data_IF_234125751822
#
_entry.id   IF_234125751822
#
_cell.length_a   1.000
_cell.length_b   1.000
_cell.length_c   1.000
_cell.angle_alpha   90.00
_cell.angle_beta   90.00
_cell.angle_gamma   90.00
#
_symmetry.space_group_name_H-M   'P 1'
#
loop_
_entity.id
_entity.type
_entity.pdbx_description
1 polymer ?
#
# COMPACT_ATOMS: atom_id res chain seq x y z
N UNK A 1 -58.65 7.50 26.32
CA UNK A 1 -57.49 7.63 26.33
C UNK A 1 -57.18 6.63 25.12
N UNK A 2 -56.14 6.99 23.86
CA UNK A 2 -55.97 5.85 23.18
C UNK A 2 -56.20 6.41 22.00
N UNK A 3 -55.48 7.21 21.01
CA UNK A 3 -55.27 7.49 19.31
C UNK A 3 -55.15 6.52 18.82
N UNK A 4 -56.07 6.20 18.07
CA UNK A 4 -55.80 5.17 16.76
C UNK A 4 -54.88 5.34 15.87
N UNK A 5 -53.99 5.13 15.20
CA UNK A 5 -52.74 5.55 13.86
C UNK A 5 -53.30 4.88 12.80
N UNK A 6 -53.52 5.83 11.51
CA UNK A 6 -53.70 5.76 10.43
C UNK A 6 -52.50 5.08 9.95
N UNK A 7 -53.22 4.08 8.87
CA UNK A 7 -52.19 2.78 8.34
C UNK A 7 -52.34 3.48 6.57
N UNK A 8 -50.94 4.20 6.03
CA UNK A 8 -51.25 4.56 4.69
C UNK A 8 -50.15 3.62 3.74
N UNK A 9 -50.62 2.89 2.65
CA UNK A 9 -49.69 1.85 2.32
C UNK A 9 -49.44 3.07 1.13
N UNK A 10 -47.74 2.61 0.96
CA UNK A 10 -47.36 3.60 -0.42
C UNK A 10 -47.55 2.63 -1.65
N UNK A 11 -47.84 2.64 -2.45
CA UNK A 11 -47.72 1.85 -4.37
C UNK A 11 -46.33 1.93 -5.30
N UNK A 12 -46.27 1.02 -5.24
CA UNK A 12 -44.69 0.78 -6.12
C UNK A 12 -44.94 1.12 -7.87
N UNK A 13 -44.50 2.42 -8.47
CA UNK A 13 -44.33 1.97 -10.31
C UNK A 13 -43.08 2.15 -10.64
N UNK A 14 -42.68 2.14 -11.81
CA UNK A 14 -41.62 2.33 -12.29
C UNK A 14 -41.21 3.50 -13.64
N UNK A 15 -40.23 3.65 -13.73
CA UNK A 15 -39.78 4.23 -14.54
C UNK A 15 -38.57 3.97 -15.51
N UNK A 16 -39.29 4.37 -17.14
CA UNK A 16 -38.46 4.16 -17.99
C UNK A 16 -38.42 4.89 -19.06
N UNK A 17 -37.61 4.50 -20.17
CA UNK A 17 -37.55 5.62 -21.82
C UNK A 17 -36.35 6.89 -21.36
N UNK A 18 -35.40 6.56 -21.87
CA UNK A 18 -34.88 6.56 -23.45
C UNK A 18 -34.76 7.80 -24.10
N UNK A 19 -33.52 8.15 -24.47
CA UNK A 19 -33.24 9.35 -24.92
C UNK A 19 -32.75 8.71 -26.84
N UNK A 20 -33.08 9.25 -28.09
CA UNK A 20 -32.53 8.98 -29.19
C UNK A 20 -33.05 9.84 -30.17
N UNK A 21 -32.14 10.10 -31.36
CA UNK A 21 -32.21 10.99 -32.65
C UNK A 21 -32.23 12.41 -32.63
N UNK A 22 -31.07 13.02 -33.32
CA UNK A 22 -31.36 14.17 -34.30
C UNK A 22 -30.36 13.97 -35.08
N UNK A 23 -30.52 13.78 -36.45
CA UNK A 23 -29.48 13.84 -37.48
C UNK A 23 -29.84 14.88 -38.68
N UNK A 24 -29.12 15.52 -39.56
CA UNK A 24 -29.17 16.70 -40.79
C UNK A 24 -27.85 17.13 -41.66
N UNK A 25 -28.49 16.98 -42.36
CA UNK A 25 -27.27 17.38 -43.79
C UNK A 25 -27.44 19.04 -43.89
N UNK A 26 -26.80 19.82 -44.87
CA UNK A 26 -26.15 19.48 -45.98
C UNK A 26 -24.91 20.45 -45.72
N UNK A 27 -23.67 20.73 -47.11
CA UNK A 27 -24.02 20.06 -48.64
C UNK A 27 -22.30 20.56 -49.06
N UNK A 28 -22.29 20.49 -49.88
CA UNK A 28 -21.06 20.48 -51.07
C UNK A 28 -20.23 22.20 -51.17
N UNK A 29 -18.76 21.98 -51.34
CA UNK A 29 -18.31 22.04 -52.97
C UNK A 29 -16.84 22.78 -52.87
N UNK A 30 -16.35 22.39 -53.93
CA UNK A 30 -14.75 22.93 -54.64
C UNK A 30 -13.81 22.04 -53.64
N UNK A 31 -12.81 20.93 -54.83
CA UNK A 31 -11.46 20.82 -54.95
C UNK A 31 -10.43 22.27 -55.77
N UNK A 32 -9.28 21.68 -55.90
CA UNK A 32 -8.49 21.87 -56.55
C UNK A 32 -7.00 20.95 -56.59
N UNK A 33 -6.78 20.82 -57.84
CA UNK A 33 -4.94 19.72 -57.99
C UNK A 33 -4.68 20.25 -57.16
N UNK A 34 -3.32 19.20 -56.97
CA UNK A 34 -1.86 19.05 -57.04
C UNK A 34 -1.32 17.43 -57.19
N UNK A 35 0.13 17.67 -58.01
CA UNK A 35 0.83 16.81 -58.44
C UNK A 35 1.31 15.46 -57.59
N UNK A 36 1.22 14.35 -58.59
CA UNK A 36 2.26 13.18 -57.67
C UNK A 36 3.66 13.74 -57.02
N UNK A 37 4.00 13.91 -55.97
CA UNK A 37 5.44 13.99 -55.48
C UNK A 37 5.90 12.44 -54.63
N UNK A 38 6.90 11.75 -55.64
CA UNK A 38 7.37 10.89 -54.74
C UNK A 38 8.07 10.64 -53.19
N UNK A 39 7.60 9.78 -52.38
CA UNK A 39 8.39 10.00 -50.93
C UNK A 39 8.35 8.72 -50.73
N UNK A 40 9.36 8.04 -50.31
CA UNK A 40 9.76 6.64 -49.50
C UNK A 40 9.68 7.28 -48.26
N UNK A 41 8.37 5.63 -48.01
CA UNK A 41 7.77 5.90 -46.40
C UNK A 41 9.02 4.66 -45.55
N UNK A 42 9.86 5.46 -44.97
CA UNK A 42 10.81 4.75 -44.19
C UNK A 42 9.65 4.24 -42.84
N UNK A 43 10.01 2.47 -42.94
CA UNK A 43 8.93 2.31 -41.76
C UNK A 43 9.87 2.26 -39.98
N UNK A 44 9.39 3.39 -39.45
CA UNK A 44 9.59 2.79 -38.34
C UNK A 44 9.41 1.82 -37.69
N UNK A 45 10.26 1.16 -36.64
CA UNK A 45 10.00 -0.59 -36.33
C UNK A 45 8.56 0.06 -34.97
N UNK A 46 7.71 -0.71 -34.91
CA UNK A 46 6.90 -0.54 -33.77
C UNK A 46 7.58 -0.95 -32.39
N UNK A 47 7.12 0.01 -30.82
CA UNK A 47 7.73 -0.20 -30.20
C UNK A 47 7.86 -1.94 -29.40
N UNK A 48 8.31 -2.42 -28.68
CA UNK A 48 8.20 -3.80 -28.16
C UNK A 48 7.92 -3.80 -26.79
N UNK A 49 6.77 -3.24 -26.77
CA UNK A 49 6.42 -3.05 -25.36
C UNK A 49 4.87 -4.23 -24.75
N UNK A 50 4.69 -5.09 -25.82
CA UNK A 50 3.17 -5.76 -25.98
C UNK A 50 4.03 -7.41 -25.07
N UNK A 51 5.11 -8.00 -24.84
CA UNK A 51 5.55 -9.19 -24.72
C UNK A 51 6.06 -9.19 -23.42
N UNK A 52 6.74 -7.95 -22.75
CA UNK A 52 7.12 -7.79 -21.06
C UNK A 52 5.62 -7.92 -20.06
N UNK A 53 4.93 -7.68 -20.08
CA UNK A 53 3.67 -7.70 -19.18
C UNK A 53 3.64 -9.52 -19.12
N UNK A 54 3.82 -10.46 -20.35
CA UNK A 54 3.43 -11.66 -20.35
C UNK A 54 4.37 -12.41 -19.49
N UNK A 55 5.61 -12.34 -18.80
CA UNK A 55 6.50 -13.11 -18.57
C UNK A 55 6.09 -13.29 -16.57
N UNK A 56 5.72 -11.90 -16.16
CA UNK A 56 5.08 -12.28 -14.61
C UNK A 56 3.29 -12.66 -15.12
N UNK A 57 2.99 -12.76 -15.71
CA UNK A 57 0.95 -13.40 -15.92
C UNK A 57 1.84 -15.05 -16.42
N UNK A 58 2.77 -15.28 -16.54
CA UNK A 58 3.25 -16.23 -17.35
C UNK A 58 3.03 -17.87 -15.91
N UNK A 59 3.91 -16.80 -14.28
CA UNK A 59 3.56 -17.29 -13.55
C UNK A 59 2.69 -17.65 -12.53
N UNK A 60 2.05 -16.46 -13.05
CA UNK A 60 0.37 -17.12 -12.48
C UNK A 60 -0.38 -18.22 -13.67
N UNK A 61 -0.61 -18.30 -14.59
CA UNK A 61 -0.55 -19.28 -15.48
C UNK A 61 -0.57 -20.65 -15.13
N UNK A 62 0.03 -21.20 -14.33
CA UNK A 62 0.64 -22.31 -13.46
C UNK A 62 0.06 -22.73 -11.89
N UNK A 63 -0.71 -21.71 -11.39
CA UNK A 63 -1.46 -21.74 -9.88
C UNK A 63 -2.43 -22.81 -10.23
N UNK A 64 -2.24 -24.05 -9.63
CA UNK A 64 -3.41 -25.37 -9.79
C UNK A 64 -4.87 -24.27 -8.68
N UNK A 65 -5.85 -24.49 -9.27
CA UNK A 65 -6.86 -24.06 -8.70
C UNK A 65 -6.94 -24.62 -7.00
N UNK A 66 -7.43 -23.88 -6.08
CA UNK A 66 -7.21 -24.20 -4.82
C UNK A 66 -8.23 -25.52 -4.43
N UNK A 67 -9.61 -25.27 -5.31
CA UNK A 67 -10.40 -26.05 -4.99
C UNK A 67 -10.32 -27.71 -5.60
N UNK A 68 -9.20 -27.70 -6.82
CA UNK A 68 -8.37 -28.71 -7.08
C UNK A 68 -7.87 -29.33 -6.54
N UNK A 69 -7.22 -28.95 -5.39
CA UNK A 69 -6.59 -29.86 -4.02
C UNK A 69 -7.69 -30.79 -3.60
N UNK A 70 -6.84 -32.35 -2.97
CA UNK A 70 -7.49 -32.95 -2.20
C UNK A 70 -7.52 -32.85 -1.13
N UNK A 71 -8.58 -33.08 -0.15
CA UNK A 71 -8.75 -33.17 1.22
C UNK A 71 -7.90 -33.36 2.06
N UNK A 72 -6.44 -34.48 1.45
CA UNK A 72 -5.68 -34.91 2.19
C UNK A 72 -4.29 -33.81 2.07
N UNK A 73 -3.95 -33.78 0.32
CA UNK A 73 -2.96 -32.25 0.03
C UNK A 73 -3.08 -31.11 0.83
N UNK A 74 -4.58 -30.51 1.12
CA UNK A 74 -4.62 -29.43 1.89
C UNK A 74 -4.39 -29.31 3.50
N UNK A 75 -4.08 -30.81 3.96
CA UNK A 75 -3.80 -31.08 5.57
C UNK A 75 -2.53 -30.97 5.35
N UNK A 76 -1.78 -31.94 3.93
CA UNK A 76 -0.39 -32.37 4.38
C UNK A 76 0.30 -30.35 4.01
N UNK A 77 -0.32 -30.04 3.21
CA UNK A 77 0.02 -28.32 3.04
C UNK A 77 0.32 -27.08 4.78
N UNK A 78 -1.20 -27.78 5.16
CA UNK A 78 -1.57 -27.08 6.23
C UNK A 78 -0.29 -27.46 7.64
N UNK A 79 0.43 -28.29 7.24
CA UNK A 79 0.73 -29.43 8.31
C UNK A 79 2.01 -29.03 7.83
N UNK A 80 2.80 -28.70 6.90
CA UNK A 80 4.49 -28.11 6.36
C UNK A 80 4.40 -26.64 7.18
N UNK A 81 3.18 -25.65 6.97
CA UNK A 81 3.10 -24.68 7.52
C UNK A 81 3.57 -24.43 9.06
N UNK A 82 3.76 -25.30 9.75
CA UNK A 82 4.03 -25.72 11.14
C UNK A 82 5.11 -25.04 11.66
N UNK A 83 6.01 -25.29 11.01
CA UNK A 83 7.47 -24.62 11.33
C UNK A 83 7.64 -23.01 11.20
N UNK A 84 7.25 -22.19 10.04
CA UNK A 84 7.22 -21.31 10.12
C UNK A 84 6.29 -20.22 10.70
N UNK A 85 5.33 -21.09 11.48
CA UNK A 85 4.15 -20.44 12.39
C UNK A 85 5.41 -20.34 14.03
N UNK A 86 5.65 -21.75 14.17
CA UNK A 86 6.62 -21.44 15.29
C UNK A 86 7.20 -20.66 15.30
N UNK A 87 8.17 -20.73 14.61
CA UNK A 87 9.60 -19.70 14.37
C UNK A 87 9.13 -17.85 14.61
N UNK A 88 7.91 -17.80 13.92
CA UNK A 88 6.98 -16.06 13.96
C UNK A 88 6.07 -16.02 15.30
N UNK A 89 6.09 -17.21 16.06
CA UNK A 89 4.92 -17.09 17.20
C UNK A 89 4.94 -16.03 18.50
N UNK A 90 3.96 -15.45 18.46
CA UNK A 90 4.19 -14.17 19.36
C UNK A 90 4.78 -12.86 18.65
N UNK A 91 5.63 -12.90 17.31
CA UNK A 91 6.65 -11.90 17.12
C UNK A 91 6.04 -10.42 16.39
N UNK A 92 6.30 -9.95 16.82
CA UNK A 92 5.94 -8.36 15.76
C UNK A 92 6.23 -8.51 14.24
N UNK A 93 5.34 -7.74 13.77
CA UNK A 93 5.50 -7.98 12.50
C UNK A 93 4.44 -6.68 12.17
N UNK A 94 4.95 -5.09 11.45
CA UNK A 94 5.26 -4.27 11.20
C UNK A 94 4.97 -4.31 9.87
N UNK A 95 3.73 -4.53 8.92
CA UNK A 95 3.30 -4.25 7.68
C UNK A 95 3.03 -2.92 7.50
N UNK A 96 3.48 -1.96 5.98
CA UNK A 96 2.76 -1.23 5.24
C UNK A 96 2.52 -1.24 4.59
N UNK A 97 1.57 -1.01 4.54
CA UNK A 97 0.21 -0.95 3.18
C UNK A 97 0.83 0.36 2.32
N UNK A 98 0.83 0.37 1.11
CA UNK A 98 1.00 1.37 -0.32
C UNK A 98 0.90 0.67 -1.71
N UNK A 99 1.34 1.56 -2.22
CA UNK A 99 1.29 0.97 -3.69
C UNK A 99 0.43 0.88 -4.68
N UNK A 100 0.53 0.27 -5.12
CA UNK A 100 -0.61 -0.70 -5.81
C UNK A 100 -1.93 -1.49 -5.32
N UNK A 101 -1.61 -1.58 -4.63
CA UNK A 101 -2.25 -2.89 -3.59
C UNK A 101 -3.53 -1.78 -3.03
N UNK A 102 -3.50 -0.46 -2.47
CA UNK A 102 -4.35 0.34 -2.71
C UNK A 102 -5.77 0.00 -3.57
N UNK A 103 -5.63 0.40 -4.68
CA UNK A 103 -6.23 0.53 -6.26
C UNK A 103 -6.82 -0.59 -6.67
N UNK A 104 -6.91 -1.43 -5.86
CA UNK A 104 -7.77 -2.60 -6.31
C UNK A 104 -7.89 -3.47 -5.18
N UNK A 105 -9.46 -3.36 -5.21
CA UNK A 105 -10.31 -3.99 -4.18
C UNK A 105 -10.03 -5.79 -3.75
N UNK A 106 -9.59 -6.69 -4.50
CA UNK A 106 -9.21 -7.90 -4.61
C UNK A 106 -8.14 -8.13 -3.99
N UNK A 107 -7.10 -7.18 -4.10
CA UNK A 107 -5.53 -7.11 -3.70
C UNK A 107 -5.67 -6.39 -2.24
N UNK A 108 -6.70 -5.98 -2.02
CA UNK A 108 -7.06 -5.08 -0.72
C UNK A 108 -7.84 -6.13 0.26
N UNK A 109 -8.67 -7.04 -0.72
CA UNK A 109 -8.97 -7.97 0.30
C UNK A 109 -8.19 -9.02 0.78
N UNK A 110 -7.44 -9.63 0.05
CA UNK A 110 -6.40 -10.14 0.10
C UNK A 110 -5.25 -9.92 0.99
N UNK A 111 -4.62 -8.95 1.04
CA UNK A 111 -3.75 -7.98 1.96
C UNK A 111 -4.54 -8.46 3.60
N UNK A 112 -6.02 -8.07 3.59
CA UNK A 112 -6.47 -8.03 4.73
C UNK A 112 -6.69 -9.27 5.01
N UNK A 113 -7.18 -10.23 4.67
CA UNK A 113 -7.31 -11.68 4.81
C UNK A 113 -6.22 -12.32 5.13
N UNK A 114 -4.68 -12.14 4.48
CA UNK A 114 -3.28 -12.11 4.99
C UNK A 114 -2.98 -11.62 6.38
N UNK A 115 -3.02 -10.99 6.80
CA UNK A 115 -3.40 -9.85 7.57
C UNK A 115 -3.90 -10.28 9.66
N UNK A 116 -5.30 -10.76 9.12
CA UNK A 116 -6.00 -11.58 9.73
C UNK A 116 -5.48 -13.33 10.12
N UNK A 117 -5.22 -13.83 9.11
CA UNK A 117 -4.81 -15.34 9.14
C UNK A 117 -3.34 -15.41 10.17
N UNK A 118 -2.19 -14.27 9.71
CA UNK A 118 -1.06 -13.92 10.01
C UNK A 118 -1.21 -13.92 12.03
N UNK A 119 -2.69 -12.49 12.52
CA UNK A 119 -2.70 -12.71 14.36
C UNK A 119 -4.04 -14.06 14.55
N UNK A 120 -4.70 -14.73 13.85
CA UNK A 120 -5.35 -16.19 13.92
C UNK A 120 -4.00 -17.32 14.55
N UNK A 121 -2.70 -17.37 13.57
CA UNK A 121 -1.92 -17.99 13.89
C UNK A 121 -0.91 -17.42 15.15
N UNK A 122 -1.21 -16.49 15.58
CA UNK A 122 -0.25 -15.82 16.60
C UNK A 122 1.11 -15.29 16.41
N UNK A 123 1.31 -15.03 15.16
CA UNK A 123 1.46 -13.85 15.05
C UNK A 123 0.91 -12.23 15.61
N UNK A 124 1.95 -10.88 16.00
CA UNK A 124 1.29 -9.96 16.20
C UNK A 124 1.13 -8.88 15.24
N UNK A 125 0.30 -8.40 14.36
CA UNK A 125 0.57 -7.67 12.70
C UNK A 125 0.13 -5.98 13.71
N UNK A 126 1.12 -5.47 13.10
CA UNK A 126 0.93 -3.88 13.01
C UNK A 126 0.73 -3.17 11.56
N UNK A 127 -0.22 -2.71 11.32
CA UNK A 127 -0.76 -2.41 10.19
C UNK A 127 -0.71 -0.71 9.65
N UNK A 128 0.59 -0.38 9.21
CA UNK A 128 0.85 0.88 9.29
C UNK A 128 -0.05 1.36 7.36
N UNK A 129 -0.30 2.50 7.50
CA UNK A 129 -1.10 3.22 6.01
C UNK A 129 -0.62 4.29 5.52
N UNK A 130 -0.21 4.43 4.37
CA UNK A 130 -0.87 5.66 3.18
C UNK A 130 -1.88 5.96 2.62
N UNK A 131 -1.75 6.83 1.86
CA UNK A 131 -2.77 6.88 1.16
C UNK A 131 -3.10 8.12 0.12
N UNK A 132 -1.46 8.13 -0.66
CA UNK A 132 -1.54 9.31 -1.84
C UNK A 132 -2.61 9.33 -2.65
N UNK A 133 -3.07 8.03 -3.36
CA UNK A 133 -4.14 8.09 -4.71
C UNK A 133 -5.66 9.21 -3.90
N UNK A 134 -5.78 8.48 -2.93
CA UNK A 134 -6.85 8.68 -2.09
C UNK A 134 -7.17 10.18 -1.98
N UNK A 135 -6.09 10.71 -1.49
CA UNK A 135 -5.65 12.69 -1.19
C UNK A 135 -5.76 13.35 -2.46
N UNK A 136 -4.68 12.70 -3.54
CA UNK A 136 -5.34 13.61 -4.76
C UNK A 136 -6.35 13.25 -5.29
N UNK A 137 -7.52 12.57 -5.37
CA UNK A 137 -8.82 12.58 -5.30
C UNK A 137 -9.97 13.82 -4.85
N UNK A 138 -9.59 13.77 -3.29
CA UNK A 138 -9.79 14.48 -2.53
C UNK A 138 -9.31 16.07 -2.97
N UNK A 139 -8.11 16.32 -2.83
CA UNK A 139 -7.35 17.82 -3.26
C UNK A 139 -8.65 18.21 -4.38
N UNK A 140 -7.99 16.62 -5.58
CA UNK A 140 -8.62 17.54 -7.13
C UNK A 140 -10.56 17.96 -7.19
N UNK A 141 -11.41 17.35 -6.06
CA UNK A 141 -12.65 17.20 -6.07
C UNK A 141 -12.81 18.62 -5.54
N UNK A 142 -11.62 19.46 -4.52
CA UNK A 142 -11.82 20.67 -3.77
C UNK A 142 -10.83 21.33 -5.00
N UNK A 143 -10.81 21.52 -6.15
CA UNK A 143 -9.95 22.38 -7.16
C UNK A 143 -8.34 22.26 -6.60
N UNK A 144 -7.69 21.43 -5.73
CA UNK A 144 -6.38 21.98 -5.23
C UNK A 144 -5.28 20.83 -6.30
N UNK A 145 -4.47 21.77 -6.76
CA UNK A 145 -3.47 20.57 -7.29
C UNK A 145 -2.62 20.18 -6.49
N UNK A 146 -2.49 18.75 -6.64
CA UNK A 146 -1.37 17.98 -5.83
C UNK A 146 0.18 18.74 -5.94
N UNK A 147 1.05 18.82 -5.18
CA UNK A 147 2.53 19.40 -5.29
C UNK A 147 3.11 18.29 -4.77
N UNK A 148 4.20 17.88 -5.51
CA UNK A 148 5.47 16.79 -4.37
C UNK A 148 6.96 17.51 -4.87
N UNK A 149 7.79 17.52 -3.68
CA UNK A 149 9.12 17.57 -3.61
C UNK A 149 10.00 16.60 -3.26
N UNK A 150 10.89 15.49 -3.75
CA UNK A 150 11.99 14.71 -3.07
C UNK A 150 10.81 13.28 -2.83
N UNK A 151 9.69 13.66 -3.80
CA UNK A 151 8.96 12.27 -3.49
C UNK A 151 8.02 12.61 -2.22
N UNK A 152 8.22 13.27 -1.52
CA UNK A 152 7.02 14.10 -0.32
C UNK A 152 6.32 14.86 -0.95
N UNK A 153 5.10 15.08 -0.20
CA UNK A 153 3.37 16.01 -0.67
C UNK A 153 4.08 17.34 0.21
N UNK A 154 4.09 18.52 -0.76
CA UNK A 154 4.00 19.86 -0.15
C UNK A 154 3.06 20.17 0.30
N UNK A 155 2.47 20.30 1.88
CA UNK A 155 1.64 20.54 2.02
C UNK A 155 1.10 21.80 3.26
N UNK A 156 1.04 22.57 3.13
CA UNK A 156 0.11 23.41 3.58
C UNK A 156 -1.39 23.23 4.47
N UNK A 157 -1.21 24.19 5.23
CA UNK A 157 -2.54 24.30 5.96
C UNK A 157 -3.98 23.36 5.27
N UNK A 158 -4.38 24.26 4.01
CA UNK A 158 -5.59 23.34 3.55
C UNK A 158 -5.31 21.94 3.65
N UNK A 159 -4.11 22.17 2.89
CA UNK A 159 -3.86 20.59 2.40
C UNK A 159 -3.94 19.82 3.59
N UNK A 160 -3.15 19.82 4.63
CA UNK A 160 -2.94 18.89 5.70
C UNK A 160 -4.37 18.50 6.01
N UNK A 161 -5.45 19.60 6.29
CA UNK A 161 -6.71 19.24 7.11
C UNK A 161 -7.47 18.21 6.08
N UNK A 162 -7.16 18.08 4.31
CA UNK A 162 -7.64 17.44 3.70
C UNK A 162 -7.02 15.86 3.84
N UNK A 163 -5.59 15.91 4.40
CA UNK A 163 -4.64 14.52 4.50
C UNK A 163 -4.92 13.95 5.42
N UNK A 164 -5.56 15.27 6.74
CA UNK A 164 -6.21 14.18 8.35
C UNK A 164 -7.25 13.71 7.70
N UNK A 165 -8.51 14.27 7.34
CA UNK A 165 -9.48 13.32 6.66
C UNK A 165 -9.37 12.88 5.88
N UNK A 166 -8.58 12.29 5.03
CA UNK A 166 -8.87 11.49 4.18
C UNK A 166 -7.92 10.17 4.81
N UNK A 167 -6.83 10.33 5.31
CA UNK A 167 -6.04 9.24 6.17
C UNK A 167 -6.57 8.73 7.23
N UNK A 168 -6.99 9.58 8.64
CA UNK A 168 -7.65 9.29 9.89
C UNK A 168 -9.26 8.73 9.68
N UNK A 169 -9.78 9.37 8.66
CA UNK A 169 -11.47 9.07 8.84
C UNK A 169 -11.39 8.20 7.78
N UNK A 170 -11.65 8.58 6.42
CA UNK A 170 -11.78 7.62 5.43
C UNK A 170 -10.48 6.11 4.98
N UNK A 171 -9.49 6.31 4.88
CA UNK A 171 -8.68 5.44 4.57
C UNK A 171 -8.65 4.29 5.88
N UNK A 172 -7.74 4.95 7.00
CA UNK A 172 -8.05 4.18 8.63
C UNK A 172 -9.25 3.32 8.86
N UNK A 173 -10.41 3.82 8.78
CA UNK A 173 -11.70 3.35 8.80
C UNK A 173 -11.95 2.62 8.42
N UNK A 174 -11.64 2.29 6.47
CA UNK A 174 -12.19 1.65 5.87
C UNK A 174 -11.28 0.37 6.27
N UNK A 175 -10.31 -0.01 6.38
CA UNK A 175 -9.14 -1.08 6.65
C UNK A 175 -9.38 -1.51 7.74
N UNK A 176 -9.43 -1.02 8.97
CA UNK A 176 -10.58 -1.37 10.13
C UNK A 176 -11.82 -2.16 9.79
N UNK A 177 -12.46 -2.02 8.96
CA UNK A 177 -13.61 -2.06 8.88
C UNK A 177 -13.84 -3.28 7.65
N UNK A 178 -12.89 -3.28 7.17
CA UNK A 178 -12.70 -4.96 6.48
C UNK A 178 -11.78 -5.88 6.99
N UNK A 179 -11.28 -5.25 8.67
CA UNK A 179 -10.62 -5.86 9.32
C UNK A 179 -11.76 -6.99 10.32
N UNK A 180 -12.70 -6.40 10.64
CA UNK A 180 -13.52 -6.50 11.07
C UNK A 180 -14.61 -7.50 10.58
N UNK A 181 -14.81 -7.52 9.13
CA UNK A 181 -15.43 -8.21 8.25
C UNK A 181 -14.63 -8.99 7.98
N UNK A 182 -13.47 -9.59 8.07
CA UNK A 182 -12.77 -10.37 7.92
C UNK A 182 -12.63 -11.49 9.52
N UNK A 183 -12.96 -10.80 9.92
CA UNK A 183 -13.20 -11.79 11.83
C UNK A 183 -12.23 -11.61 12.50
N UNK A 184 -10.97 -10.38 12.02
CA UNK A 184 -10.08 -9.98 13.06
C UNK A 184 -10.75 -8.86 13.85
N UNK A 185 -9.65 -7.78 14.69
CA UNK A 185 -10.13 -7.25 15.34
C UNK A 185 -8.85 -6.18 15.11
N UNK A 186 -9.72 -5.21 14.44
CA UNK A 186 -8.51 -3.49 14.03
C UNK A 186 -9.07 -2.78 14.93
N UNK A 187 -7.73 -2.09 15.13
CA UNK A 187 -8.07 -0.54 16.06
C UNK A 187 -7.17 0.41 15.47
N UNK A 188 -8.35 1.27 15.12
CA UNK A 188 -7.72 2.47 13.79
C UNK A 188 -7.25 3.35 14.29
N UNK A 189 -5.89 4.13 14.84
CA UNK A 189 -5.44 5.43 15.25
C UNK A 189 -4.43 5.93 14.16
N UNK A 190 -3.86 7.34 14.36
CA UNK A 190 -3.04 7.68 14.40
C UNK A 190 -2.15 8.83 15.15
N UNK A 191 -1.19 9.34 15.15
CA UNK A 191 0.03 9.57 16.38
C UNK A 191 0.11 10.84 17.14
N UNK A 192 -1.92 11.06 16.79
CA UNK A 192 -2.22 11.99 17.61
C UNK A 192 -2.64 11.24 18.90
N UNK A 193 -3.00 10.20 18.58
CA UNK A 193 -3.87 8.93 19.59
C UNK A 193 -3.01 8.73 20.60
N UNK A 194 -3.52 9.14 21.80
CA UNK A 194 -2.65 8.51 23.39
C UNK A 194 -1.11 9.43 22.81
N UNK A 195 -0.73 9.98 21.74
CA UNK A 195 1.03 10.67 21.95
C UNK A 195 1.24 9.68 21.71
N UNK A 196 1.15 8.78 20.66
CA UNK A 196 1.70 7.39 20.16
C UNK A 196 2.97 7.73 18.96
N UNK A 197 2.95 9.15 18.21
CA UNK A 197 3.65 9.40 17.58
C UNK A 197 3.83 11.07 17.70
N UNK A 198 4.96 11.50 18.02
CA UNK A 198 5.14 13.12 18.20
C UNK A 198 5.79 13.07 16.65
N UNK A 199 5.24 14.54 16.50
CA UNK A 199 5.53 15.16 14.87
C UNK A 199 6.95 15.75 15.24
N UNK A 200 8.39 16.57 14.57
CA UNK A 200 8.25 17.68 14.50
C UNK A 200 8.80 18.05 12.99
N UNK A 201 9.02 19.42 12.54
CA UNK A 201 8.84 20.09 10.98
C UNK A 201 10.13 19.13 10.23
N UNK A 202 10.15 18.46 8.95
CA UNK A 202 11.50 18.25 8.62
C UNK A 202 12.17 19.41 8.29
N UNK A 203 13.70 18.72 8.70
CA UNK A 203 14.88 19.96 8.27
C UNK A 203 14.41 20.59 6.53
N UNK A 204 14.91 22.32 6.78
CA UNK A 204 14.70 22.82 5.45
C UNK A 204 13.21 23.81 4.97
N UNK A 205 12.49 22.73 5.91
CA UNK A 205 10.94 23.58 6.18
C UNK A 205 10.06 24.09 4.62
N UNK A 206 11.08 24.12 3.55
CA UNK A 206 10.47 24.14 2.20
C UNK A 206 9.00 23.69 1.91
N UNK A 207 8.25 22.20 2.60
CA UNK A 207 7.32 21.51 2.31
C UNK A 207 6.17 21.91 2.92
N UNK A 208 6.42 22.98 3.41
CA UNK A 208 4.93 22.77 4.70
C UNK A 208 5.08 22.07 5.79
N UNK A 209 3.88 21.81 6.42
CA UNK A 209 3.23 20.53 7.20
C UNK A 209 3.74 18.87 7.28
N UNK A 210 5.02 19.00 6.36
CA UNK A 210 5.49 17.64 6.89
C UNK A 210 6.34 17.19 7.38
N UNK A 211 6.17 16.22 8.03
CA UNK A 211 7.10 15.72 9.66
C UNK A 211 7.69 14.89 9.76
N UNK A 212 8.81 14.55 10.13
CA UNK A 212 10.06 13.55 10.80
C UNK A 212 8.68 13.16 12.40
N UNK A 213 9.38 11.43 12.64
CA UNK A 213 9.14 11.45 13.56
C UNK A 213 10.14 11.90 14.57
N UNK A 214 9.55 12.53 15.97
CA UNK A 214 10.65 13.29 16.82
C UNK A 214 10.80 12.12 18.24
N UNK A 215 9.68 11.37 18.15
CA UNK A 215 9.21 10.46 19.15
C UNK A 215 8.40 9.44 18.89
N UNK A 216 8.57 8.21 19.81
CA UNK A 216 7.23 7.46 19.64
C UNK A 216 6.67 7.03 20.79
N UNK A 217 5.66 6.63 21.85
CA UNK A 217 5.33 6.51 22.49
C UNK A 217 4.62 4.92 22.35
N UNK A 218 5.22 3.73 22.63
CA UNK A 218 4.56 2.37 21.88
C UNK A 218 3.21 1.91 23.36
N UNK A 219 3.21 2.60 24.63
CA UNK A 219 2.07 2.09 25.21
C UNK A 219 1.01 1.98 25.48
N UNK A 220 0.54 2.88 24.02
CA UNK A 220 -1.38 2.30 23.72
C UNK A 220 -0.72 1.04 22.62
N UNK A 221 0.40 0.93 22.02
CA UNK A 221 0.23 -0.18 20.82
C UNK A 221 0.44 -2.01 21.52
N UNK A 222 1.21 -1.47 22.90
CA UNK A 222 1.71 -2.82 23.01
C UNK A 222 0.60 -3.13 23.88
N UNK A 223 -0.69 -2.72 25.00
CA UNK A 223 -1.58 -2.75 25.21
C UNK A 223 -2.61 -3.19 23.91
N UNK A 224 -2.88 -2.98 22.85
CA UNK A 224 -3.81 -3.45 21.67
C UNK A 224 -2.80 -4.98 21.05
N UNK A 225 -1.93 -4.72 20.95
CA UNK A 225 -1.23 -6.43 21.01
C UNK A 225 -1.19 -7.40 21.69
N UNK A 226 -1.61 -6.99 22.91
CA UNK A 226 -1.44 -8.31 24.26
C UNK A 226 -3.00 -8.65 24.07
N UNK A 227 -3.81 -7.69 24.07
CA UNK A 227 -5.58 -8.17 23.66
C UNK A 227 -5.82 -8.78 22.33
N UNK A 228 -4.77 -8.82 21.30
CA UNK A 228 -4.76 -9.68 20.24
C UNK A 228 -5.63 -9.00 18.99
N UNK A 229 -5.99 -7.86 19.27
CA UNK A 229 -5.85 -6.77 18.35
C UNK A 229 -5.13 -6.32 17.38
N UNK A 230 -5.54 -6.22 16.13
CA UNK A 230 -4.42 -5.57 15.21
C UNK A 230 -4.71 -4.02 15.17
N UNK A 231 -3.50 -2.97 15.68
CA UNK A 231 -3.26 -1.79 15.75
C UNK A 231 -3.39 -1.18 13.97
N UNK A 232 -4.14 -0.40 13.48
CA UNK A 232 -4.34 0.16 12.03
C UNK A 232 -3.74 1.47 12.26
N UNK A 233 -2.94 2.34 11.32
CA UNK A 233 -2.16 3.33 12.17
C UNK A 233 -1.95 4.15 10.73
N UNK A 234 -2.85 5.41 10.35
CA UNK A 234 -2.71 6.43 9.64
C UNK A 234 -0.87 7.15 10.21
N UNK A 235 -0.40 7.90 8.94
CA UNK A 235 0.82 8.35 9.23
C UNK A 235 0.53 9.81 9.42
N UNK A 236 -0.33 10.44 10.16
CA UNK A 236 -0.64 11.85 10.51
C UNK A 236 -0.36 11.89 12.03
N UNK A 237 0.45 12.98 12.43
CA UNK A 237 1.13 12.93 14.19
C UNK A 237 0.71 14.64 13.89
N UNK A 238 0.77 15.01 15.23
CA UNK A 238 0.70 16.07 16.03
C UNK A 238 2.13 16.52 16.43
N UNK A 239 2.63 17.65 16.84
CA UNK A 239 4.26 17.97 17.94
C UNK A 239 3.54 18.20 19.23
N UNK A 240 4.16 19.14 20.23
CA UNK A 240 4.10 19.34 21.15
C UNK A 240 3.01 20.53 21.75
N UNK A 241 2.53 21.40 20.41
CA UNK A 241 1.81 22.04 20.56
C UNK A 241 0.70 22.04 19.71
N UNK A 242 0.68 20.48 19.41
CA UNK A 242 -0.56 20.18 19.07
C UNK A 242 -0.65 20.54 17.56
N UNK A 243 0.04 21.11 16.62
CA UNK A 243 0.42 21.28 15.05
C UNK A 243 0.27 19.99 14.54
N UNK A 244 -0.53 20.11 13.18
CA UNK A 244 -0.83 18.52 12.68
C UNK A 244 0.13 18.40 11.14
N UNK A 245 0.87 17.69 11.21
CA UNK A 245 2.01 16.73 10.18
C UNK A 245 1.75 15.97 9.49
N UNK A 246 2.03 15.71 8.37
CA UNK A 246 1.63 14.88 7.66
C UNK A 246 3.48 14.32 7.24
N UNK A 247 3.46 12.54 8.07
CA UNK A 247 4.27 12.08 8.05
C UNK A 247 4.46 10.72 6.63
N UNK A 248 5.69 10.93 6.25
CA UNK A 248 5.93 9.67 5.54
C UNK A 248 5.68 8.20 6.10
N UNK A 249 4.43 7.93 5.59
CA UNK A 249 4.15 6.21 6.07
C UNK A 249 4.94 4.79 5.74
N UNK A 250 6.47 4.77 5.18
CA UNK A 250 7.18 3.90 5.50
C UNK A 250 8.05 4.21 6.04
N UNK A 251 8.64 5.71 6.50
CA UNK A 251 8.56 6.16 8.01
C UNK A 251 8.23 5.96 9.22
N UNK A 252 7.02 6.52 9.52
CA UNK A 252 5.89 6.04 10.15
C UNK A 252 6.79 4.34 10.84
N UNK A 253 6.47 3.41 9.83
CA UNK A 253 6.44 2.04 9.94
C UNK A 253 8.06 1.55 9.98
N UNK A 254 8.88 1.77 9.88
CA UNK A 254 10.52 1.77 10.49
C UNK A 254 10.21 2.61 11.67
N UNK A 255 10.16 3.17 11.97
CA UNK A 255 10.35 3.99 13.37
C UNK A 255 9.14 3.29 14.47
N UNK A 256 7.84 2.95 14.27
CA UNK A 256 7.06 2.08 15.04
C UNK A 256 7.99 0.60 15.16
N UNK A 257 8.52 -0.21 14.12
CA UNK A 257 8.79 -1.14 14.22
C UNK A 257 10.14 -0.83 14.84
N UNK A 258 11.36 -0.56 15.00
CA UNK A 258 12.16 -0.02 15.91
C UNK A 258 11.67 -0.08 17.19
N UNK A 259 10.49 1.10 17.68
CA UNK A 259 10.51 1.36 19.01
C UNK A 259 9.40 0.00 19.51
N UNK A 260 8.95 -0.59 18.54
CA UNK A 260 8.23 -2.22 19.25
C UNK A 260 9.41 -3.06 19.47
N UNK A 261 10.41 -3.25 18.62
CA UNK A 261 11.19 -4.26 18.92
C UNK A 261 11.00 -5.30 17.94
N UNK A 262 10.49 -5.09 16.72
CA UNK A 262 10.20 -6.06 15.42
C UNK A 262 11.19 -7.17 14.94
N UNK A 263 10.20 -8.22 14.49
CA UNK A 263 11.25 -9.24 14.34
C UNK A 263 11.11 -9.17 13.04
N UNK A 264 9.79 -8.02 11.88
CA UNK A 264 9.82 -8.02 10.25
C UNK A 264 8.92 -6.77 10.18
N UNK A 265 9.93 -6.04 9.44
CA UNK A 265 9.01 -4.61 8.74
C UNK A 265 9.08 -5.32 7.49
N UNK A 266 7.79 -4.72 6.93
CA UNK A 266 7.34 -5.33 5.42
C UNK A 266 6.95 -4.30 4.73
N UNK A 267 7.42 -3.87 3.92
CA UNK A 267 7.17 -3.02 2.84
C UNK A 267 6.81 -3.06 1.91
N UNK A 268 5.16 -3.01 1.67
CA UNK A 268 4.30 -3.35 0.35
C UNK A 268 4.58 -2.31 -0.10
N UNK A 269 4.58 -2.45 -2.06
CA UNK A 269 4.60 -1.76 -3.07
C UNK A 269 4.37 -2.00 -4.10
N UNK A 270 4.66 -1.37 -5.51
CA UNK A 270 3.97 -1.88 -6.48
C UNK A 270 4.91 -2.65 -7.65
N UNK A 271 6.42 -2.60 -7.13
CA UNK A 271 7.77 -3.26 -7.93
C UNK A 271 7.77 -4.89 -7.06
N UNK A 272 8.19 -5.45 -7.84
CA UNK A 272 8.85 -6.90 -7.23
C UNK A 272 9.95 -6.92 -6.08
N UNK A 273 10.58 -5.87 -6.15
CA UNK A 273 11.37 -5.73 -4.85
C UNK A 273 12.77 -4.40 -5.15
N UNK A 274 14.13 -5.41 -4.88
CA UNK A 274 15.28 -4.41 -5.64
C UNK A 274 15.41 -4.88 -6.98
N UNK A 275 15.80 -4.49 -7.62
CA UNK A 275 16.22 -5.37 -9.03
C UNK A 275 17.89 -5.04 -9.68
N UNK A 276 18.18 -5.45 -9.74
CA UNK A 276 19.71 -5.40 -10.49
C UNK A 276 19.65 -4.85 -12.24
N UNK A 277 18.55 -5.10 -12.77
CA UNK A 277 18.30 -4.30 -13.86
C UNK A 277 16.32 -4.43 -14.09
N UNK A 278 16.08 -3.49 -14.02
CA UNK A 278 14.63 -2.95 -13.99
C UNK A 278 14.22 -3.82 -15.43
N UNK A 279 14.92 -4.07 -16.42
CA UNK A 279 14.58 -4.62 -17.70
C UNK A 279 14.58 -6.40 -17.39
N UNK A 280 15.22 -6.98 -16.81
CA UNK A 280 15.30 -8.69 -16.12
C UNK A 280 14.19 -8.88 -15.06
N UNK A 281 13.09 -8.89 -14.78
CA UNK A 281 12.67 -10.01 -14.02
C UNK A 281 13.38 -11.26 -13.23
N UNK A 282 14.62 -11.55 -13.73
CA UNK A 282 14.95 -12.91 -12.93
C UNK A 282 16.19 -12.00 -12.05
N UNK A 283 16.21 -10.57 -12.55
CA UNK A 283 17.42 -9.80 -11.73
C UNK A 283 17.24 -9.46 -10.13
N UNK A 284 15.88 -9.75 -9.38
CA UNK A 284 15.40 -9.33 -8.08
C UNK A 284 16.60 -10.21 -7.12
N UNK A 285 16.78 -9.15 -6.48
CA UNK A 285 18.19 -9.34 -5.64
C UNK A 285 16.92 -10.12 -4.05
N UNK A 286 17.01 -11.55 -3.85
CA UNK A 286 16.32 -12.11 -2.83
C UNK A 286 16.50 -11.54 -1.10
N UNK A 287 17.75 -11.56 -1.21
CA UNK A 287 18.61 -11.28 0.33
C UNK A 287 19.87 -10.29 0.21
N UNK A 288 20.19 -9.24 1.04
CA UNK A 288 20.96 -7.97 0.76
C UNK A 288 21.45 -7.37 2.24
N UNK A 289 22.62 -7.62 2.84
CA UNK A 289 23.02 -7.13 3.98
C UNK A 289 22.97 -5.26 3.58
N UNK A 290 22.81 -4.78 4.93
CA UNK A 290 23.05 -3.02 5.41
C UNK A 290 24.55 -2.73 4.05
N UNK A 291 25.22 -3.21 4.33
CA UNK A 291 26.66 -2.64 3.48
C UNK A 291 26.17 -2.81 2.06
N UNK A 292 25.82 -4.34 1.40
CA UNK A 292 25.44 -4.65 -0.18
C UNK A 292 24.66 -3.44 -0.18
N UNK A 293 22.94 -3.57 0.03
CA UNK A 293 22.03 -2.10 -0.60
C UNK A 293 22.89 -0.87 -0.49
N UNK A 294 24.01 -0.20 0.28
CA UNK A 294 24.14 0.93 0.42
C UNK A 294 25.31 0.92 -0.69
N UNK A 295 25.87 0.33 -1.28
CA UNK A 295 26.68 -0.12 -2.19
C UNK A 295 25.80 0.36 -3.91
N UNK A 296 24.07 -0.45 -3.69
CA UNK A 296 23.88 -0.38 -4.71
C UNK A 296 23.07 1.05 -4.98
N UNK A 297 23.10 1.49 -3.84
CA UNK A 297 22.68 3.31 -4.14
C UNK A 297 23.51 4.06 -4.27
N UNK A 298 24.94 3.72 -3.78
CA UNK A 298 25.85 4.82 -4.37
C UNK A 298 26.81 4.11 -5.81
N UNK A 299 26.38 3.08 -6.29
CA UNK A 299 26.71 2.80 -7.69
C UNK A 299 25.02 2.77 -8.65
N UNK A 300 24.18 4.06 -7.73
CA UNK A 300 22.76 4.68 -8.86
C UNK A 300 21.86 3.52 -9.04
N UNK A 301 22.29 1.93 -8.98
CA UNK A 301 21.16 1.31 -9.33
C UNK A 301 20.14 0.94 -8.60
N UNK A 302 19.93 1.51 -6.71
CA UNK A 302 18.48 2.03 -6.56
C UNK A 302 18.49 3.67 -6.58
N UNK A 303 17.47 3.38 -6.95
CA UNK A 303 17.27 5.11 -7.59
C UNK A 303 15.65 5.63 -7.06
N UNK A 304 15.67 6.98 -7.68
CA UNK A 304 13.93 7.61 -7.09
C UNK A 304 13.29 6.82 -5.64
N UNK A 305 12.28 6.79 -5.73
CA UNK A 305 11.08 6.32 -4.84
C UNK A 305 11.72 5.30 -4.30
N UNK A 306 12.66 4.04 -4.68
CA UNK A 306 13.26 3.34 -3.74
C UNK A 306 14.06 3.65 -2.74
N UNK A 307 14.70 4.46 -3.21
CA UNK A 307 15.85 5.38 -2.18
C UNK A 307 15.17 5.60 -0.37
N UNK A 308 14.12 6.07 -0.14
CA UNK A 308 13.63 6.28 0.96
C UNK A 308 13.44 4.85 1.91
N UNK A 309 12.76 4.22 0.77
CA UNK A 309 12.48 2.68 1.12
C UNK A 309 13.00 2.31 1.98
N UNK A 310 14.50 1.99 1.08
CA UNK A 310 15.93 1.17 1.26
C UNK A 310 16.68 2.05 2.63
N UNK A 311 16.63 3.56 2.37
CA UNK A 311 16.85 3.93 4.01
C UNK A 311 16.08 4.02 5.10
N UNK A 312 14.73 3.89 5.08
CA UNK A 312 13.73 3.65 5.93
C UNK A 312 13.91 1.91 6.80
N UNK A 313 14.51 1.13 5.50
CA UNK A 313 14.75 -0.41 6.19
C UNK A 313 16.03 -0.08 6.58
N UNK A 314 17.06 0.71 6.47
CA UNK A 314 17.99 0.89 6.83
C UNK A 314 18.43 1.19 8.22
N UNK A 315 17.61 2.43 8.66
CA UNK A 315 17.14 3.20 9.57
C UNK A 315 16.60 1.99 10.52
N UNK A 316 15.83 1.34 10.27
CA UNK A 316 15.11 0.64 11.28
C UNK A 316 15.60 -0.86 11.73
N UNK A 317 16.49 -1.53 10.98
CA UNK A 317 17.66 -2.49 11.17
C UNK A 317 18.36 -1.93 12.05
N UNK A 318 18.92 -1.28 12.15
CA UNK A 318 20.00 0.37 12.39
C UNK A 318 19.82 0.28 13.87
N UNK A 319 18.08 0.29 14.60
CA UNK A 319 17.66 0.51 16.01
C UNK A 319 17.12 -0.98 16.55
N UNK A 320 17.65 -2.01 15.59
CA UNK A 320 17.16 -3.87 16.35
C UNK A 320 16.11 -4.47 15.63
N UNK A 321 15.16 -4.09 14.55
CA UNK A 321 14.56 -4.67 13.93
C UNK A 321 15.11 -6.00 13.35
N UNK A 322 15.05 -6.72 13.18
CA UNK A 322 15.70 -8.09 12.83
C UNK A 322 15.93 -8.44 11.47
N UNK A 323 14.79 -7.68 10.52
CA UNK A 323 14.63 -7.72 9.44
C UNK A 323 13.98 -7.31 8.22
N UNK A 324 14.25 -6.73 7.31
CA UNK A 324 13.21 -5.63 6.52
C UNK A 324 13.19 -5.93 4.94
N UNK A 325 11.67 -6.16 4.69
CA UNK A 325 11.31 -6.76 3.49
C UNK A 325 10.95 -5.58 2.81
N UNK A 326 11.27 -5.58 1.32
CA UNK A 326 10.16 -4.97 0.24
C UNK A 326 9.53 -5.60 -0.97
N UNK A 327 8.51 -5.87 -0.78
CA UNK A 327 8.16 -6.86 -1.40
C UNK A 327 6.40 -6.34 -2.41
N UNK A 328 6.73 -7.25 -3.22
CA UNK A 328 5.54 -6.86 -4.08
C UNK A 328 3.89 -6.99 -3.98
N UNK A 329 3.12 -5.71 -3.58
CA UNK A 329 1.75 -5.53 -3.11
C UNK A 329 0.74 -6.26 -4.42
N UNK A 330 1.31 -6.23 -5.77
CA UNK A 330 0.42 -6.65 -6.71
C UNK A 330 0.26 -8.28 -6.62
N UNK A 331 1.05 -9.20 -5.70
CA UNK A 331 0.82 -10.71 -6.03
C UNK A 331 0.06 -11.05 -5.08
N UNK A 332 -1.01 -11.72 -5.29
CA UNK A 332 -1.95 -12.15 -4.19
C UNK A 332 -1.35 -13.10 -3.18
N UNK A 333 -1.84 -12.88 -1.99
CA UNK A 333 -0.56 -13.56 -0.52
C UNK A 333 0.50 -13.00 -0.62
N UNK A 334 0.75 -12.13 -0.88
CA UNK A 334 2.85 -11.46 -1.09
C UNK A 334 2.66 -11.52 0.74
N UNK A 335 2.03 -11.28 1.33
CA UNK A 335 2.72 -11.05 3.10
C UNK A 335 2.41 -12.75 3.60
N UNK A 336 2.08 -14.05 3.17
CA UNK A 336 1.97 -15.36 3.93
C UNK A 336 3.03 -15.23 2.57
N UNK A 337 3.31 -14.92 1.51
CA UNK A 337 4.70 -16.03 0.91
C UNK A 337 5.85 -15.56 1.66
N UNK A 338 6.08 -13.59 1.86
CA UNK A 338 7.56 -13.26 2.62
C UNK A 338 7.22 -13.73 4.12
N UNK A 339 6.44 -14.80 4.36
CA UNK A 339 6.49 -15.30 6.13
C UNK A 339 6.25 -16.96 6.36
N UNK A 340 5.87 -17.55 5.30
CA UNK A 340 5.30 -18.78 5.50
C UNK A 340 6.34 -19.24 4.12
N UNK A 341 7.11 -18.87 3.81
CA UNK A 341 7.84 -19.61 2.50
C UNK A 341 9.54 -19.22 2.46
N UNK A 342 10.37 -19.76 1.96
CA UNK A 342 11.82 -19.69 2.01
C UNK A 342 11.92 -18.84 0.79
N UNK A 343 11.25 -19.00 -0.52
CA UNK A 343 11.16 -17.93 -1.56
C UNK A 343 11.29 -16.57 -1.26
N UNK A 344 10.46 -16.11 -0.21
CA UNK A 344 9.81 -14.61 -0.15
C UNK A 344 9.08 -13.89 -1.22
N UNK A 345 8.73 -13.10 -0.94
CA UNK A 345 8.04 -11.97 -1.97
C UNK A 345 8.79 -10.75 -2.44
N UNK A 346 10.09 -10.72 -1.71
CA UNK A 346 10.62 -9.58 -3.07
C UNK A 346 12.16 -9.72 -2.28
N UNK A 347 12.37 -8.86 -1.95
CA UNK A 347 13.91 -8.20 -1.50
C UNK A 347 13.67 -8.19 0.25
N UNK A 348 14.49 -9.09 0.89
CA UNK A 348 14.84 -9.14 2.89
C UNK A 348 16.48 -8.24 2.60
N UNK A 349 16.33 -7.58 3.50
CA UNK A 349 17.16 -6.68 4.21
C UNK A 349 17.91 -7.37 5.25
N UNK A 350 18.68 -7.15 5.17
CA UNK A 350 19.27 -7.90 6.53
C UNK A 350 20.51 -7.25 7.50
N UNK A 351 20.79 -7.41 8.51
CA UNK A 351 21.52 -6.19 9.57
C UNK A 351 23.31 -6.46 9.57
#
# INVERSE_FOLDING_TARGET
MGLGGLVQTVVTAPFEQAWASRAGSSSSHGSPVRLPCRRRTVAFPRPLWSCRAQALSQKESHRTPVDQLSPYARVDVLSEALPFIQRFQNKIVVVKYGGAAMKDESLKDGVIKDLVLLSCVGLRPVFVHGGGPEINQWLGKLGILPKFEGGLRVTDEATMEIVEMVLVGKVNKSLVSLINKAGGIGVGLCGKDARMITARPTRGGSLGLVGEVSSIDTSILRNIIKSGAIPVIASVAADHEGKAYNINADTAAGEIAASLGAEKLILLTDVPGIMMDMSDPNSLVREISIQGIRKLVDEGKVSGGMIPKVECCIRSLAQGVRTASIIDGRLSHSLLLEILTDEGAGTMIVG
#
